data_IF_471575908175
#
_entry.id   IF_471575908175
#
_cell.length_a   1.000
_cell.length_b   1.000
_cell.length_c   1.000
_cell.angle_alpha   90.00
_cell.angle_beta   90.00
_cell.angle_gamma   90.00
#
_symmetry.space_group_name_H-M   'P 1'
#
loop_
_entity.id
_entity.type
_entity.pdbx_description
1 polymer ?
#
# COMPACT_ATOMS: atom_id res chain seq x y z
N UNK A 1 6.99 2.91 -13.01
CA UNK A 1 6.47 4.00 -12.63
C UNK A 1 5.43 3.38 -11.74
N UNK A 2 5.91 3.64 -10.66
CA UNK A 2 4.78 3.34 -9.49
C UNK A 2 3.81 3.98 -8.80
N UNK A 3 3.10 3.36 -9.38
CA UNK A 3 1.49 4.47 -9.28
C UNK A 3 0.32 4.11 -7.92
N UNK A 4 -0.11 5.01 -7.91
CA UNK A 4 -0.70 5.15 -6.43
C UNK A 4 -2.08 4.58 -6.58
N UNK A 5 -2.96 3.60 -5.71
CA UNK A 5 -4.24 3.57 -5.88
C UNK A 5 -4.33 2.16 -6.75
N UNK A 6 -3.29 1.40 -7.02
CA UNK A 6 -3.33 0.25 -8.03
C UNK A 6 -2.79 -0.97 -7.04
N UNK A 7 -2.62 -2.13 -8.09
CA UNK A 7 -1.33 -3.37 -7.64
C UNK A 7 -0.29 -3.27 -8.91
N UNK A 8 0.79 -3.77 -7.88
CA UNK A 8 2.05 -3.81 -8.58
C UNK A 8 2.63 -5.03 -7.99
N UNK A 9 3.44 -5.53 -9.33
CA UNK A 9 4.38 -6.63 -8.64
C UNK A 9 5.83 -6.21 -8.92
N UNK A 10 5.92 -5.95 -7.73
CA UNK A 10 7.89 -5.23 -7.52
C UNK A 10 8.20 -6.47 -6.84
N UNK A 11 9.94 -6.20 -6.89
CA UNK A 11 11.30 -7.13 -6.70
C UNK A 11 11.68 -6.91 -5.75
N UNK A 12 11.72 -7.11 -4.66
CA UNK A 12 11.83 -7.28 -2.81
C UNK A 12 13.73 -7.07 -3.74
N UNK A 13 13.98 -5.55 -3.68
CA UNK A 13 15.46 -4.91 -3.68
C UNK A 13 16.95 -4.85 -2.22
N UNK A 14 16.09 -5.11 -1.06
CA UNK A 14 16.67 -5.09 0.37
C UNK A 14 15.88 -5.00 1.64
N UNK A 15 16.23 -5.59 2.74
CA UNK A 15 15.59 -5.67 4.02
C UNK A 15 16.18 -4.53 5.08
N UNK A 16 15.26 -4.09 5.38
CA UNK A 16 15.92 -2.71 6.62
C UNK A 16 15.07 -3.07 7.85
N UNK A 17 15.35 -2.20 8.77
CA UNK A 17 14.49 -1.98 9.74
C UNK A 17 13.36 -1.78 9.45
N UNK A 18 13.03 -0.64 8.81
CA UNK A 18 11.32 -0.55 8.64
C UNK A 18 10.61 -1.51 7.86
N UNK A 19 11.26 -2.08 7.01
CA UNK A 19 10.81 -3.28 6.36
C UNK A 19 11.81 -3.59 4.96
N UNK A 20 10.95 -3.85 4.01
CA UNK A 20 11.42 -4.00 2.43
C UNK A 20 10.89 -3.27 1.72
N UNK A 21 12.13 -2.49 0.84
CA UNK A 21 12.19 -1.99 -0.14
C UNK A 21 12.15 -2.91 -1.59
N UNK A 22 10.84 -2.32 -1.99
CA UNK A 22 10.39 -3.07 -3.20
C UNK A 22 10.18 -2.30 -4.37
N UNK A 23 11.20 -2.83 -5.16
CA UNK A 23 11.26 -1.98 -6.95
C UNK A 23 10.60 -2.19 -8.20
N UNK A 24 10.52 -1.42 -8.92
CA UNK A 24 10.27 -1.74 -10.61
C UNK A 24 11.89 -1.93 -10.93
N UNK A 25 11.34 -1.87 -12.72
CA UNK A 25 12.74 -2.16 -13.50
C UNK A 25 13.31 -0.46 -13.86
N UNK A 26 12.12 0.57 -13.04
CA UNK A 26 12.83 2.06 -13.79
C UNK A 26 13.18 2.83 -12.66
N UNK A 27 14.25 1.99 -11.60
CA UNK A 27 14.89 2.39 -10.43
C UNK A 27 13.71 3.15 -9.16
N UNK A 28 12.35 2.91 -9.99
CA UNK A 28 11.60 3.78 -8.24
C UNK A 28 11.07 2.94 -7.17
N UNK A 29 11.21 3.19 -6.11
CA UNK A 29 11.17 1.89 -4.95
C UNK A 29 9.86 2.69 -3.86
N UNK A 30 9.47 1.49 -3.59
CA UNK A 30 8.99 1.73 -2.33
C UNK A 30 8.93 0.78 -0.96
N UNK A 31 8.60 1.18 -0.11
CA UNK A 31 8.56 0.95 1.62
C UNK A 31 7.37 -0.08 1.46
N UNK A 32 7.66 -1.59 1.99
CA UNK A 32 6.55 -2.22 2.08
C UNK A 32 6.76 -2.64 3.98
N UNK A 33 5.64 -2.05 4.77
CA UNK A 33 6.26 -1.70 6.19
C UNK A 33 6.52 -2.78 6.93
N UNK A 34 6.95 -3.73 7.87
CA UNK A 34 7.47 -5.33 8.63
C UNK A 34 6.05 -5.27 9.08
N UNK A 35 5.31 -4.89 9.47
CA UNK A 35 3.53 -5.38 9.21
C UNK A 35 3.29 -6.22 8.42
N UNK A 36 3.47 -5.84 7.23
CA UNK A 36 3.01 -6.70 5.75
C UNK A 36 4.18 -7.35 5.30
N UNK A 37 5.08 -7.85 5.63
CA UNK A 37 6.23 -8.44 5.20
C UNK A 37 5.62 -10.07 5.46
N UNK A 38 6.00 -11.04 4.30
CA UNK A 38 5.48 -12.18 4.72
C UNK A 38 6.74 -13.16 5.33
N UNK A 39 6.06 -14.04 6.42
CA UNK A 39 7.33 -15.12 7.17
C UNK A 39 8.12 -15.59 6.44
N UNK A 40 8.01 -15.79 5.22
CA UNK A 40 9.42 -15.93 3.81
C UNK A 40 9.59 -15.45 2.86
N UNK A 41 10.43 -14.50 2.42
CA UNK A 41 11.10 -14.48 1.41
C UNK A 41 12.80 -14.18 0.77
N UNK A 42 12.96 -14.40 0.12
CA UNK A 42 14.38 -14.10 -0.37
C UNK A 42 14.90 -12.35 -1.09
N UNK A 43 15.53 -12.13 -1.17
CA UNK A 43 15.91 -10.40 -2.13
C UNK A 43 16.05 -10.87 -3.54
N UNK A 44 15.64 -10.66 -4.66
CA UNK A 44 15.18 -10.88 -5.72
C UNK A 44 13.98 -10.84 -5.74
N UNK A 45 12.84 -11.81 -4.82
CA UNK A 45 12.12 -12.25 -5.26
C UNK A 45 10.85 -11.34 -5.42
N UNK A 46 9.85 -11.56 -6.16
CA UNK A 46 8.55 -10.22 -6.76
C UNK A 46 7.04 -10.69 -5.58
N UNK A 47 6.58 -9.63 -5.59
CA UNK A 47 5.55 -9.99 -4.47
C UNK A 47 4.47 -8.67 -5.12
N UNK A 48 2.91 -8.83 -5.13
CA UNK A 48 2.24 -8.18 -5.22
C UNK A 48 1.96 -7.60 -3.93
N UNK A 49 1.55 -5.90 -4.26
CA UNK A 49 1.63 -5.01 -3.32
C UNK A 49 0.71 -3.96 -3.90
N UNK A 50 -0.24 -3.51 -2.96
CA UNK A 50 -1.42 -2.53 -3.71
C UNK A 50 -0.33 -1.23 -2.52
N UNK A 51 -0.18 0.15 -3.67
CA UNK A 51 0.51 1.25 -3.30
C UNK A 51 -0.50 2.25 -3.16
N UNK A 52 -0.30 2.75 -1.77
CA UNK A 52 -0.99 4.06 -1.38
C UNK A 52 -0.12 4.81 -0.45
N UNK A 53 -1.07 5.75 0.29
CA UNK A 53 -0.17 6.99 0.32
C UNK A 53 -0.14 6.91 2.10
N UNK A 54 0.46 6.60 2.78
CA UNK A 54 0.15 6.71 4.56
C UNK A 54 -0.32 8.09 5.25
N UNK A 55 -0.58 8.11 6.61
CA UNK A 55 -0.69 9.44 6.80
C UNK A 55 0.33 10.45 6.83
N UNK A 56 1.12 10.27 6.43
CA UNK A 56 2.35 11.31 6.20
C UNK A 56 2.65 11.69 4.30
N UNK A 57 1.38 11.21 4.28
CA UNK A 57 1.10 11.32 2.55
C UNK A 57 2.63 10.81 1.83
N UNK A 58 3.31 9.92 2.26
CA UNK A 58 4.10 9.46 1.87
C UNK A 58 3.47 7.69 1.01
N UNK A 59 4.14 7.56 -0.63
CA UNK A 59 3.90 6.32 -0.32
C UNK A 59 4.60 5.16 0.14
N UNK A 60 3.83 3.80 -0.16
CA UNK A 60 3.68 2.74 1.29
C UNK A 60 3.29 1.52 0.11
N UNK A 61 3.91 0.19 0.43
CA UNK A 61 3.27 -0.76 -0.67
C UNK A 61 2.52 -1.64 0.95
N UNK A 62 1.29 -2.40 0.71
CA UNK A 62 1.03 -2.72 1.75
C UNK A 62 0.18 -4.61 0.79
N UNK A 63 0.33 -5.32 1.29
CA UNK A 63 -0.13 -6.93 1.17
C UNK A 63 -2.02 -6.47 1.40
N UNK A 64 -2.37 -5.89 2.31
CA UNK A 64 -3.81 -5.88 2.96
C UNK A 64 -4.46 -5.64 1.65
N UNK A 65 -5.42 -6.32 1.12
CA UNK A 65 -6.10 -5.61 0.57
C UNK A 65 -7.22 -4.64 0.42
N UNK A 66 -7.24 -3.71 -0.20
CA UNK A 66 -8.54 -2.41 0.18
C UNK A 66 -9.79 -3.12 -0.36
N UNK A 67 -10.82 -2.42 -0.33
CA UNK A 67 -12.21 -2.93 -0.93
C UNK A 67 -12.54 -2.53 -2.19
N UNK A 68 -11.52 -1.72 -2.29
CA UNK A 68 -12.19 -0.89 -3.68
C UNK A 68 -10.04 -0.12 -4.00
N UNK A 69 -10.44 -0.40 -5.72
CA UNK A 69 -9.14 0.12 -6.31
C UNK A 69 -9.59 1.83 -7.03
N UNK A 70 -8.41 2.17 -7.54
CA UNK A 70 -8.43 3.54 -8.62
C UNK A 70 -9.26 3.13 -9.55
N UNK A 71 -10.19 4.01 -10.06
CA UNK A 71 -11.46 3.94 -11.00
C UNK A 71 -12.69 2.91 -10.87
N UNK A 72 -12.54 2.41 -9.59
CA UNK A 72 -13.85 1.30 -9.43
C UNK A 72 -14.88 1.96 -8.47
N UNK A 73 -15.78 1.82 -8.07
CA UNK A 73 -17.00 2.30 -7.31
C UNK A 73 -16.94 0.86 -6.53
N UNK A 74 -17.52 1.29 -5.07
CA UNK A 74 -17.68 0.37 -4.25
C UNK A 74 -18.77 1.08 -3.08
N UNK A 75 -19.65 0.20 -2.50
CA UNK A 75 -19.98 0.71 -0.96
C UNK A 75 -19.10 0.34 0.00
N UNK A 76 -18.75 1.72 0.79
CA UNK A 76 -17.73 1.57 1.85
C UNK A 76 -18.48 1.61 3.48
N UNK A 77 -18.44 1.07 4.67
CA UNK A 77 -18.51 1.89 5.80
C UNK A 77 -18.02 3.01 6.03
N UNK A 78 -19.05 4.20 6.45
CA UNK A 78 -17.89 5.43 6.99
C UNK A 78 -17.88 5.01 8.20
N UNK A 79 -16.41 5.29 8.77
CA UNK A 79 -16.22 5.32 10.29
C UNK A 79 -16.07 6.41 10.93
N UNK A 80 -16.29 7.63 10.75
CA UNK A 80 -16.33 8.72 10.77
C UNK A 80 -16.66 10.34 9.96
N UNK A 81 -17.31 10.66 10.77
CA UNK A 81 -17.59 11.87 9.83
C UNK A 81 -17.10 13.48 11.23
N UNK A 82 -16.30 14.24 10.12
CA UNK A 82 -16.16 15.41 10.58
C UNK A 82 -16.48 16.87 10.19
N UNK A 83 -16.16 17.93 10.99
CA UNK A 83 -16.68 18.93 9.86
C UNK A 83 -15.28 19.20 8.82
N UNK A 84 -14.56 18.47 8.49
CA UNK A 84 -13.54 18.37 7.73
C UNK A 84 -14.19 17.29 6.45
N UNK A 85 -14.97 16.64 6.37
CA UNK A 85 -15.31 15.44 5.75
C UNK A 85 -15.54 13.84 6.13
N UNK A 86 -16.11 12.98 5.44
CA UNK A 86 -16.68 11.78 6.12
C UNK A 86 -15.41 10.87 5.54
N UNK A 87 -15.15 9.87 6.26
CA UNK A 87 -13.62 8.83 6.19
C UNK A 87 -14.34 7.54 6.35
N UNK A 88 -13.80 7.09 5.10
CA UNK A 88 -14.43 5.51 4.63
C UNK A 88 -13.42 4.44 4.91
N UNK A 89 -13.97 3.58 5.12
CA UNK A 89 -13.31 2.18 5.67
C UNK A 89 -13.56 1.26 4.23
N UNK A 90 -12.07 1.11 3.75
CA UNK A 90 -11.57 0.93 2.53
C UNK A 90 -10.42 -0.58 2.50
N UNK A 91 -10.39 -1.23 3.85
CA UNK A 91 -9.67 -1.86 4.56
C UNK A 91 -8.45 -1.89 4.62
N UNK A 92 -8.20 -0.50 4.23
CA UNK A 92 -6.33 -0.29 4.81
C UNK A 92 -6.83 0.30 6.31
N UNK A 93 -5.45 0.60 7.10
CA UNK A 93 -4.97 1.34 8.33
C UNK A 93 -5.48 2.40 8.05
N UNK A 94 -5.11 3.24 7.25
CA UNK A 94 -5.71 4.64 6.83
C UNK A 94 -6.69 4.30 5.80
N UNK A 95 -8.02 5.83 6.70
CA UNK A 95 -9.22 5.65 6.23
C UNK A 95 -9.10 6.41 5.18
N UNK A 96 -9.77 6.38 3.69
CA UNK A 96 -10.38 7.01 2.64
C UNK A 96 -10.80 8.26 3.00
N UNK A 97 -10.64 9.18 2.47
CA UNK A 97 -10.82 10.77 2.41
C UNK A 97 -11.06 11.36 1.22
#
# INVERSE_FOLDING_TARGET
MIEIGVYHTLSILRSTDPGLFLGDDDENEVLLPNRYVPENFNIGDKIEVFVYLDNEERPVATTTKPYITKGDFALLRCNQVTKFGAFMDWGLVKQLF
#
